data_IF_688965988717
#
_entry.id   IF_688965988717
#
_cell.length_a   1.000
_cell.length_b   1.000
_cell.length_c   1.000
_cell.angle_alpha   90.00
_cell.angle_beta   90.00
_cell.angle_gamma   90.00
#
_symmetry.space_group_name_H-M   'P 1'
#
loop_
_entity.id
_entity.type
_entity.pdbx_description
1 polymer ?
#
# COMPACT_ATOMS: atom_id res chain seq x y z
N UNK A 1 -4.73 -13.94 14.50
CA UNK A 1 -5.34 -12.85 15.21
C UNK A 1 -5.38 -11.84 14.72
N UNK A 2 -4.37 -11.35 15.38
CA UNK A 2 -3.83 -9.83 14.58
C UNK A 2 -4.58 -9.56 13.09
N UNK A 3 -3.22 -10.38 12.39
CA UNK A 3 -3.40 -10.32 10.80
C UNK A 3 -4.96 -9.84 10.02
N UNK A 4 -5.64 -10.99 10.49
CA UNK A 4 -6.96 -10.80 9.62
C UNK A 4 -7.89 -10.00 10.37
N UNK A 5 -7.41 -9.21 11.96
CA UNK A 5 -8.44 -8.03 12.34
C UNK A 5 -8.15 -6.80 11.81
N UNK A 6 -6.46 -6.88 11.29
CA UNK A 6 -6.15 -6.00 10.65
C UNK A 6 -6.47 -5.54 9.03
N UNK A 7 -6.72 -6.73 8.63
CA UNK A 7 -7.05 -7.22 7.06
C UNK A 7 -8.61 -6.89 6.88
N UNK A 8 -9.40 -7.20 8.25
CA UNK A 8 -10.72 -6.76 8.33
C UNK A 8 -10.90 -5.28 8.36
N UNK A 9 -10.14 -4.65 8.91
CA UNK A 9 -10.31 -3.20 9.00
C UNK A 9 -9.63 -2.60 7.95
N UNK A 10 -8.66 -3.13 7.11
CA UNK A 10 -8.18 -3.13 6.22
C UNK A 10 -9.31 -2.92 4.74
N UNK A 11 -10.09 -3.93 4.51
CA UNK A 11 -10.52 -4.18 3.85
C UNK A 11 -12.86 -2.69 3.63
N UNK A 12 -12.65 -2.64 5.20
CA UNK A 12 -13.73 -1.51 5.76
C UNK A 12 -13.16 -0.06 5.86
N UNK A 13 -11.94 0.30 5.19
CA UNK A 13 -10.91 1.15 4.86
C UNK A 13 -11.28 2.05 6.42
N UNK A 14 -10.99 0.96 7.26
CA UNK A 14 -11.06 1.12 8.94
C UNK A 14 -9.63 1.39 9.62
N UNK A 15 -8.99 1.06 8.72
CA UNK A 15 -7.40 1.39 9.47
C UNK A 15 -7.20 2.89 9.72
N UNK A 16 -6.74 3.23 10.87
CA UNK A 16 -6.19 4.64 11.03
C UNK A 16 -4.52 5.15 10.36
N UNK A 17 -5.14 5.42 9.16
CA UNK A 17 -3.88 6.18 7.88
C UNK A 17 -4.42 7.96 8.49
N UNK A 18 -3.34 8.58 8.27
CA UNK A 18 -3.31 9.87 8.22
C UNK A 18 -4.60 10.93 7.33
N UNK A 19 -5.34 10.27 6.13
CA UNK A 19 -6.01 10.54 5.62
C UNK A 19 -7.42 10.12 5.95
N UNK A 20 -7.35 9.52 7.31
CA UNK A 20 -8.96 9.11 8.02
C UNK A 20 -8.57 9.98 9.13
N UNK A 21 -7.75 10.73 10.00
CA UNK A 21 -7.46 11.20 11.00
C UNK A 21 -8.10 12.66 10.00
N UNK A 22 -7.23 13.25 9.35
CA UNK A 22 -7.56 14.23 8.50
C UNK A 22 -9.47 14.35 8.16
N UNK A 23 -10.05 13.15 7.56
CA UNK A 23 -11.51 13.40 7.62
C UNK A 23 -12.00 13.68 8.97
N UNK A 24 -11.20 13.23 9.88
CA UNK A 24 -11.88 13.28 11.53
C UNK A 24 -11.58 14.63 12.20
N UNK A 25 -10.98 15.96 11.30
CA UNK A 25 -10.65 16.91 11.43
C UNK A 25 -9.20 16.34 12.71
N UNK A 26 -8.64 15.37 12.79
CA UNK A 26 -7.56 14.73 14.06
C UNK A 26 -6.62 15.81 13.46
N UNK A 27 -5.58 15.60 14.35
CA UNK A 27 -4.08 16.17 14.30
C UNK A 27 -3.44 14.65 12.79
N UNK A 28 -2.82 15.01 12.10
CA UNK A 28 -2.15 13.87 11.49
C UNK A 28 -0.91 14.69 10.56
N UNK A 29 0.07 13.67 9.83
CA UNK A 29 1.24 14.32 9.51
C UNK A 29 0.50 14.67 7.97
N UNK A 30 1.47 15.91 6.88
CA UNK A 30 0.80 16.34 5.20
C UNK A 30 1.59 14.97 4.66
N UNK A 31 2.63 14.38 5.36
CA UNK A 31 3.66 13.11 4.15
C UNK A 31 3.03 12.02 5.38
N UNK A 32 3.65 10.95 4.27
CA UNK A 32 3.82 9.74 4.80
C UNK A 32 4.87 9.14 5.70
N UNK A 33 5.12 8.91 7.07
CA UNK A 33 5.96 8.89 7.83
C UNK A 33 7.15 8.03 7.21
N UNK A 34 7.20 7.19 6.49
CA UNK A 34 7.58 5.66 5.62
C UNK A 34 8.86 6.90 4.78
N UNK A 35 7.84 7.29 3.83
CA UNK A 35 8.67 7.42 2.39
C UNK A 35 8.63 9.38 2.52
N UNK A 36 8.24 10.21 2.98
CA UNK A 36 7.44 11.79 3.30
C UNK A 36 7.81 12.22 1.82
N UNK A 37 7.05 11.43 0.56
CA UNK A 37 6.67 11.88 -0.76
C UNK A 37 5.28 12.11 -0.85
N UNK A 38 4.45 11.33 -0.08
CA UNK A 38 2.64 11.75 -0.29
C UNK A 38 1.59 11.28 0.41
N UNK A 39 0.45 11.59 0.34
CA UNK A 39 -0.51 11.85 1.80
C UNK A 39 -0.08 10.03 1.98
N UNK A 40 -0.54 9.78 3.30
CA UNK A 40 -0.71 8.28 3.61
C UNK A 40 -2.33 7.75 3.50
N UNK A 41 -2.51 7.21 2.56
CA UNK A 41 -3.73 6.47 2.76
C UNK A 41 -3.36 4.75 2.92
N UNK A 42 -4.29 4.15 2.59
CA UNK A 42 -3.92 2.65 2.93
C UNK A 42 -3.87 2.11 1.79
N UNK A 43 -4.22 2.53 0.68
CA UNK A 43 -3.42 1.96 -0.67
C UNK A 43 -2.07 2.63 -1.00
N UNK A 44 -1.47 3.99 -0.43
CA UNK A 44 -0.21 4.17 -0.39
C UNK A 44 0.68 3.41 0.70
N UNK A 45 -0.05 3.31 1.71
CA UNK A 45 0.94 2.76 2.97
C UNK A 45 1.29 1.17 2.61
N UNK A 46 0.38 0.63 1.42
CA UNK A 46 0.54 -1.28 1.68
C UNK A 46 0.71 -1.03 0.42
N UNK A 47 0.96 -0.39 -0.53
CA UNK A 47 1.11 -0.97 -1.97
C UNK A 47 1.74 0.42 -3.19
N UNK A 48 1.97 1.39 -2.59
CA UNK A 48 2.25 2.85 -3.71
C UNK A 48 3.62 2.79 -2.67
N UNK A 49 3.87 3.51 -1.47
CA UNK A 49 5.22 3.60 -0.68
C UNK A 49 5.76 2.87 -1.17
N UNK A 50 7.36 3.61 -1.22
CA UNK A 50 8.41 3.03 -1.58
C UNK A 50 9.34 1.93 -0.54
N UNK A 51 8.73 2.44 0.86
CA UNK A 51 9.28 1.28 2.22
C UNK A 51 8.43 0.34 1.87
N UNK A 52 7.41 0.13 1.13
CA UNK A 52 6.27 -1.11 1.40
C UNK A 52 6.88 -2.17 0.21
N UNK A 53 6.87 -1.02 -1.21
CA UNK A 53 7.25 -1.83 -1.94
C UNK A 53 8.71 -2.71 -1.91
N UNK A 54 9.45 -2.08 -1.08
CA UNK A 54 10.95 -3.12 -1.28
C UNK A 54 10.50 -3.80 0.12
N UNK A 55 9.26 -3.87 1.20
CA UNK A 55 9.16 -5.25 1.72
C UNK A 55 8.71 -6.23 1.21
N UNK A 56 7.73 -5.66 0.54
CA UNK A 56 6.85 -6.87 -1.02
C UNK A 56 7.91 -7.49 -1.49
N UNK A 57 8.86 -6.57 -2.52
CA UNK A 57 10.06 -7.34 -3.31
C UNK A 57 10.80 -8.05 -2.12
N UNK A 58 11.32 -7.91 -1.07
CA UNK A 58 11.69 -9.15 0.23
C UNK A 58 10.96 -10.15 0.16
N UNK A 59 10.39 -9.87 0.17
CA UNK A 59 8.87 -11.25 0.40
C UNK A 59 8.64 -11.55 -0.39
N UNK A 60 8.57 -11.51 -1.66
CA UNK A 60 7.92 -12.15 -2.86
C UNK A 60 9.27 -12.86 -3.48
N UNK A 61 10.37 -12.54 -3.01
CA UNK A 61 12.02 -13.01 -3.42
C UNK A 61 12.08 -14.42 -2.33
N UNK A 62 11.93 -13.91 -0.86
CA UNK A 62 11.94 -15.03 0.00
C UNK A 62 11.12 -16.62 -0.33
N UNK A 63 9.69 -15.80 -0.81
CA UNK A 63 8.66 -17.17 -1.75
C UNK A 63 8.50 -17.70 -2.50
N UNK A 64 10.41 -16.83 -3.43
CA UNK A 64 10.26 -17.33 -4.94
C UNK A 64 8.91 -17.26 -5.56
N UNK A 65 7.95 -16.17 -5.23
CA UNK A 65 6.73 -15.58 -6.26
C UNK A 65 7.42 -14.93 -7.24
N UNK A 66 7.49 -15.29 -8.50
CA UNK A 66 7.94 -14.82 -9.71
C UNK A 66 7.25 -13.32 -9.71
N UNK A 67 7.35 -11.86 -9.87
CA UNK A 67 6.50 -11.19 -9.95
C UNK A 67 6.82 -10.36 -11.55
N UNK A 68 5.80 -11.19 -12.04
CA UNK A 68 5.72 -10.82 -13.69
C UNK A 68 5.19 -9.63 -13.71
N UNK A 69 5.85 -8.52 -14.67
CA UNK A 69 5.04 -7.07 -14.64
C UNK A 69 4.15 -7.47 -15.57
N UNK A 70 3.35 -6.66 -15.56
CA UNK A 70 1.57 -6.88 -16.14
C UNK A 70 2.11 -6.83 -17.84
N UNK A 71 2.00 -7.99 -18.25
CA UNK A 71 2.33 -8.03 -19.71
C UNK A 71 1.54 -6.65 -20.05
N UNK A 72 2.85 -6.14 -20.89
CA UNK A 72 2.54 -5.44 -21.77
C UNK A 72 1.54 -5.90 -23.20
N UNK A 73 0.28 -5.35 -22.85
CA UNK A 73 -0.76 -6.36 -24.32
C UNK A 73 -0.10 -6.12 -25.66
N UNK A 74 -0.33 -7.69 -26.11
CA UNK A 74 0.73 -7.74 -27.54
C UNK A 74 -0.03 -6.88 -28.71
N UNK A 75 0.64 -5.57 -28.89
CA UNK A 75 0.10 -4.87 -30.15
C UNK A 75 -0.95 -5.67 -30.86
N UNK A 76 -2.25 -5.77 -31.46
CA UNK A 76 -2.32 -6.66 -32.95
C UNK A 76 -2.73 -5.68 -33.96
N UNK A 77 -2.12 -5.05 -34.21
CA UNK A 77 -1.52 -4.63 -35.57
C UNK A 77 -1.85 -5.92 -36.53
N UNK A 78 -2.88 -6.15 -36.97
CA UNK A 78 -3.93 -6.88 -38.42
C UNK A 78 -4.97 -6.16 -38.59
#
# INVERSE_FOLDING_TARGET
PRVRFFHWLAHLDRCWTADRLARRGLQHPACCPLCDQAPETLRHLLLACPFSRQVWYEILSWLRVPCNPPDSEPSTNT
#
